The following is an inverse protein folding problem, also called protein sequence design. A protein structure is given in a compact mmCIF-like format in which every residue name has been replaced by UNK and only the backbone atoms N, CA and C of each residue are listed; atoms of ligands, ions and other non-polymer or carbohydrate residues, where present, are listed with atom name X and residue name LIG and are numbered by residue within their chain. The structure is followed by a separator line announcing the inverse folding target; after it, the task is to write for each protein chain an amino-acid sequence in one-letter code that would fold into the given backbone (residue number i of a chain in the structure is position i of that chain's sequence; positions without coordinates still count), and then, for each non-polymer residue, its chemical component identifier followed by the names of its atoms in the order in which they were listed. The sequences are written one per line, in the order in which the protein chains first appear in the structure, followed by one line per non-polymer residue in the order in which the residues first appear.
data_IF_127329112440
#
_entry.id   IF_127329112440
#
_cell.length_a   1.000
_cell.length_b   1.000
_cell.length_c   1.000
_cell.angle_alpha   90.00
_cell.angle_beta   90.00
_cell.angle_gamma   90.00
#
_symmetry.space_group_name_H-M   'P 1'
#
loop_
_entity.id
_entity.type
_entity.pdbx_description
1 polymer ?
#
# COMPACT_ATOMS: atom_id res chain seq x y z
N UNK A 1 2.11 16.74 -18.41
CA UNK A 1 1.43 16.50 -16.68
C UNK A 1 0.59 15.75 -17.52
N UNK A 2 0.64 14.30 -16.74
CA UNK A 2 0.19 13.08 -16.90
C UNK A 2 -1.41 12.62 -15.94
N UNK A 3 -1.28 13.72 -14.80
CA UNK A 3 -2.74 12.85 -13.94
C UNK A 3 -3.00 14.35 -13.56
N UNK A 4 -4.58 14.57 -12.94
CA UNK A 4 -5.51 15.63 -12.63
C UNK A 4 -5.75 15.14 -11.34
N UNK A 5 -5.96 16.05 -10.72
CA UNK A 5 -6.99 15.43 -8.96
C UNK A 5 -8.47 15.61 -9.49
N UNK A 6 -9.27 14.78 -9.02
CA UNK A 6 -10.71 14.67 -9.14
C UNK A 6 -11.13 15.32 -7.61
N UNK A 7 -12.76 15.51 -7.56
CA UNK A 7 -13.64 16.34 -7.17
C UNK A 7 -13.75 15.27 -5.30
N UNK A 8 -13.13 13.99 -5.84
CA UNK A 8 -13.25 12.99 -4.53
C UNK A 8 -11.88 13.34 -3.16
N UNK A 9 -12.52 13.76 -2.02
CA UNK A 9 -11.22 13.78 -0.84
C UNK A 9 -11.18 12.71 0.05
N UNK A 10 -10.30 12.41 0.52
CA UNK A 10 -10.12 11.75 1.78
C UNK A 10 -9.33 11.98 2.82
N UNK A 11 -9.58 12.31 4.56
CA UNK A 11 -8.96 12.79 5.17
C UNK A 11 -8.44 11.80 6.06
N UNK A 12 -6.81 11.66 6.39
CA UNK A 12 -6.38 10.65 6.60
C UNK A 12 -4.70 11.01 7.31
N UNK A 13 -5.00 10.71 8.86
CA UNK A 13 -4.03 11.17 9.64
C UNK A 13 -4.00 12.92 9.88
N UNK A 14 -4.93 13.87 9.17
CA UNK A 14 -4.92 15.06 9.41
C UNK A 14 -4.73 16.11 8.08
N UNK A 15 -3.70 14.65 7.29
CA UNK A 15 -3.95 14.92 5.94
C UNK A 15 -5.40 15.45 4.60
N UNK A 16 -5.04 15.72 3.59
CA UNK A 16 -6.36 15.86 2.76
C UNK A 16 -5.74 15.44 1.62
N UNK A 17 -6.43 13.56 1.27
CA UNK A 17 -5.74 13.09 -0.34
C UNK A 17 -6.59 13.62 -1.07
N UNK A 18 -6.35 13.90 -2.18
CA UNK A 18 -7.52 13.76 -3.32
C UNK A 18 -6.98 12.33 -4.12
N UNK A 19 -8.22 12.22 -5.28
CA UNK A 19 -7.79 11.04 -5.91
C UNK A 19 -7.44 11.55 -6.90
N UNK A 20 -6.68 10.69 -7.85
CA UNK A 20 -6.11 11.23 -9.15
C UNK A 20 -6.93 10.45 -10.32
N UNK A 21 -6.99 10.87 -11.86
CA UNK A 21 -7.46 10.66 -12.79
C UNK A 21 -6.13 11.19 -14.18
N UNK A 22 -5.98 9.36 -15.10
CA UNK A 22 -5.12 10.38 -16.26
C UNK A 22 -5.34 11.12 -17.32
N UNK A 23 -4.72 11.98 -17.38
CA UNK A 23 -4.61 13.18 -18.50
C UNK A 23 -4.53 12.40 -19.96
N UNK A 24 -3.48 11.19 -20.17
CA UNK A 24 -2.97 10.75 -21.19
C UNK A 24 -3.11 9.09 -20.86
N UNK A 25 -2.34 8.05 -21.95
CA UNK A 25 -2.12 7.07 -21.32
C UNK A 25 -0.51 6.90 -21.45
N UNK A 26 -0.02 5.74 -20.74
CA UNK A 26 1.09 5.87 -20.17
C UNK A 26 1.62 4.71 -19.59
N UNK A 27 2.62 3.55 -20.35
CA UNK A 27 2.62 2.54 -19.72
C UNK A 27 1.65 1.33 -19.84
N UNK A 28 0.75 0.91 -19.00
CA UNK A 28 -0.89 0.10 -18.45
C UNK A 28 -1.35 1.00 -18.12
N UNK A 29 -1.73 2.17 -17.74
CA UNK A 29 -2.28 3.43 -17.88
C UNK A 29 -3.51 3.91 -18.88
N UNK A 30 -4.79 3.67 -18.62
CA UNK A 30 -5.34 4.70 -20.15
C UNK A 30 -5.54 6.07 -19.91
N UNK A 31 -6.07 6.68 -20.69
CA UNK A 31 -6.69 8.15 -20.78
C UNK A 31 -7.82 7.92 -20.03
N UNK A 32 -8.12 8.88 -18.57
CA UNK A 32 -9.36 8.40 -17.92
C UNK A 32 -9.52 7.81 -16.79
N UNK A 33 -8.75 7.08 -16.81
CA UNK A 33 -8.45 5.74 -14.93
C UNK A 33 -8.22 6.31 -14.38
N UNK A 34 -9.26 6.04 -13.18
CA UNK A 34 -9.07 6.75 -11.84
C UNK A 34 -8.26 5.65 -10.86
N UNK A 35 -7.06 6.34 -10.53
CA UNK A 35 -6.15 5.71 -9.57
C UNK A 35 -6.28 6.04 -8.20
N UNK A 36 -5.42 5.96 -7.03
CA UNK A 36 -5.89 6.11 -5.82
C UNK A 36 -5.47 7.56 -5.24
N UNK A 37 -5.18 7.63 -3.82
CA UNK A 37 -5.29 8.93 -3.46
C UNK A 37 -3.84 9.64 -3.19
N UNK A 38 -3.55 10.96 -3.31
CA UNK A 38 -2.15 11.60 -3.40
C UNK A 38 -2.81 12.90 -2.37
N UNK A 39 -1.71 13.39 -1.93
CA UNK A 39 -1.59 14.84 -1.39
C UNK A 39 -1.67 15.96 -2.45
N UNK A 40 -0.79 15.53 -3.23
CA UNK A 40 -0.31 16.49 -4.59
C UNK A 40 -0.02 16.05 -5.64
N UNK A 41 -0.24 16.02 -6.81
CA UNK A 41 0.04 15.48 -7.92
C UNK A 41 1.53 15.56 -7.84
N UNK A 42 2.70 16.63 -6.97
CA UNK A 42 4.19 15.94 -7.08
C UNK A 42 4.20 14.84 -6.47
N UNK A 43 3.47 14.27 -5.94
CA UNK A 43 3.96 12.59 -5.17
C UNK A 43 3.31 11.35 -6.29
N UNK A 44 3.36 12.17 -7.42
CA UNK A 44 3.35 11.14 -9.01
C UNK A 44 3.96 11.81 -9.82
N UNK A 45 5.54 11.03 -9.73
CA UNK A 45 6.51 11.12 -10.99
C UNK A 45 5.82 11.51 -12.32
N UNK A 46 5.97 13.02 -12.71
CA UNK A 46 5.08 13.37 -14.27
C UNK A 46 5.59 13.50 -14.95
N UNK A 47 6.96 13.01 -15.29
CA UNK A 47 7.49 11.94 -16.37
C UNK A 47 7.14 10.15 -15.71
N UNK A 48 7.81 9.54 -16.97
CA UNK A 48 7.97 7.91 -16.87
C UNK A 48 6.69 7.40 -16.95
N UNK A 49 6.62 6.40 -16.15
CA UNK A 49 5.34 5.49 -15.70
C UNK A 49 4.68 5.40 -14.58
N UNK A 50 5.06 5.90 -12.89
CA UNK A 50 4.63 6.11 -12.35
C UNK A 50 2.72 6.03 -12.02
N UNK A 51 2.40 5.64 -11.48
CA UNK A 51 1.14 5.47 -10.97
C UNK A 51 0.89 5.39 -9.61
N UNK A 52 -0.29 5.74 -9.12
CA UNK A 52 -1.33 4.92 -7.98
C UNK A 52 -2.76 4.92 -8.15
N UNK A 53 -2.36 3.37 -8.08
CA UNK A 53 -3.94 2.52 -8.53
C UNK A 53 -4.56 2.66 -7.71
N UNK A 54 -6.12 2.61 -7.82
CA UNK A 54 -7.42 2.87 -7.16
C UNK A 54 -7.80 2.37 -5.87
N UNK A 55 -8.01 0.75 -5.51
CA UNK A 55 -7.88 0.61 -4.37
C UNK A 55 -6.52 0.45 -3.46
N UNK A 56 -6.18 1.23 -2.86
CA UNK A 56 -4.78 1.45 -1.84
C UNK A 56 -5.04 0.03 -0.86
N UNK A 57 -4.25 -0.96 -1.59
CA UNK A 57 -4.44 -2.17 -0.55
C UNK A 57 -3.11 -1.92 0.14
N UNK A 58 -3.35 -1.23 1.38
CA UNK A 58 -2.62 -1.31 2.49
C UNK A 58 -3.34 -1.21 3.98
N UNK A 59 -2.37 -1.66 4.95
CA UNK A 59 -3.13 -1.27 6.29
C UNK A 59 -1.52 -0.73 7.44
N UNK A 60 -1.85 -0.12 8.12
CA UNK A 60 -1.26 0.24 9.41
C UNK A 60 -1.79 -0.08 10.62
N UNK A 61 -1.18 -0.27 11.74
CA UNK A 61 -1.35 -0.99 13.07
C UNK A 61 -0.38 -0.64 14.33
N UNK A 62 -1.10 0.35 14.81
CA UNK A 62 -0.16 0.63 16.60
C UNK A 62 -0.73 1.35 17.19
N UNK A 63 -0.07 2.19 18.11
CA UNK A 63 1.00 1.57 18.70
C UNK A 63 1.16 0.40 18.96
N UNK A 64 2.60 -0.56 18.96
CA UNK A 64 2.65 -2.14 18.80
C UNK A 64 4.01 -2.31 18.92
N UNK A 65 4.35 -3.52 19.45
CA UNK A 65 5.70 -3.56 19.79
C UNK A 65 6.62 -2.39 21.07
N UNK A 66 7.59 -3.10 21.71
CA UNK A 66 8.68 -2.59 22.44
C UNK A 66 8.59 -1.12 22.49
N UNK A 67 8.69 -0.75 20.66
CA UNK A 67 8.77 0.78 20.66
C UNK A 67 7.85 1.49 20.45
N UNK A 68 6.53 1.01 20.52
CA UNK A 68 5.23 1.75 20.48
C UNK A 68 5.20 2.48 18.98
N UNK A 69 5.42 1.80 18.00
CA UNK A 69 5.60 2.03 17.05
C UNK A 69 4.74 1.48 15.76
N UNK A 70 4.49 1.85 14.70
CA UNK A 70 3.27 1.25 13.21
C UNK A 70 4.02 0.56 12.60
N UNK A 71 3.41 -0.64 12.49
CA UNK A 71 3.43 -1.36 11.37
C UNK A 71 2.72 -0.72 10.25
N UNK A 72 3.40 -0.88 9.12
CA UNK A 72 2.50 -0.54 7.82
C UNK A 72 2.84 -1.75 6.56
N UNK A 73 2.01 -2.35 6.18
CA UNK A 73 2.27 -3.10 5.06
C UNK A 73 0.85 -3.09 3.58
N UNK A 74 1.56 -3.26 2.61
CA UNK A 74 0.93 -2.62 1.25
C UNK A 74 1.33 -4.06 0.14
N UNK A 75 0.35 -3.84 -0.54
CA UNK A 75 0.30 -5.18 -2.19
C UNK A 75 0.87 -3.78 -3.12
N UNK A 76 2.52 -4.37 -3.34
CA UNK A 76 3.07 -4.24 -4.86
C UNK A 76 2.39 -4.61 -6.26
N UNK A 77 2.84 -4.61 -7.31
CA UNK A 77 2.21 -4.22 -8.77
C UNK A 77 2.47 -5.96 -8.78
N UNK A 78 3.39 -6.68 -8.66
CA UNK A 78 3.51 -7.98 -8.80
C UNK A 78 2.52 -8.61 -7.32
N UNK A 79 1.75 -8.35 -6.96
CA UNK A 79 0.67 -9.14 -5.88
C UNK A 79 1.26 -9.30 -4.67
N UNK A 80 3.03 -9.23 -4.40
CA UNK A 80 3.46 -9.26 -2.96
C UNK A 80 3.22 -7.93 -2.16
N UNK A 81 3.37 -8.38 -0.43
CA UNK A 81 3.32 -7.80 0.23
C UNK A 81 4.63 -7.15 1.04
N UNK A 82 4.93 -5.72 1.00
CA UNK A 82 5.84 -5.41 1.43
C UNK A 82 5.22 -4.31 2.62
N UNK A 83 6.01 -4.75 3.87
CA UNK A 83 5.94 -4.54 5.41
C UNK A 83 7.21 -3.48 5.76
N UNK A 84 6.75 -2.67 6.48
CA UNK A 84 7.53 -1.63 6.92
C UNK A 84 6.94 -1.16 8.85
N UNK A 85 8.02 -1.02 9.48
CA UNK A 85 8.09 -1.29 10.94
C UNK A 85 9.27 -0.75 11.30
N UNK A 86 9.25 0.59 12.47
CA UNK A 86 11.03 1.24 12.62
C UNK A 86 12.17 0.70 11.28
N UNK A 87 13.07 0.24 11.75
CA UNK A 87 14.24 -0.12 10.94
C UNK A 87 13.69 -1.12 9.67
N UNK A 88 12.82 -1.94 9.57
CA UNK A 88 12.42 -3.29 8.95
C UNK A 88 12.38 -2.86 7.52
N UNK A 89 12.18 -3.04 6.53
CA UNK A 89 11.68 -2.84 5.37
C UNK A 89 11.94 -4.32 4.28
N UNK A 90 10.69 -4.91 3.88
CA UNK A 90 11.14 -6.27 3.16
C UNK A 90 9.66 -7.32 3.05
N UNK A 91 9.41 -8.26 2.11
CA UNK A 91 7.99 -8.48 2.18
C UNK A 91 7.30 -9.44 3.45
N UNK A 92 6.53 -9.24 3.42
CA UNK A 92 5.44 -9.93 4.37
C UNK A 92 6.35 -11.35 5.18
N UNK A 93 7.03 -12.48 3.96
CA UNK A 93 7.26 -13.64 4.40
C UNK A 93 9.24 -13.52 4.93
N UNK A 94 9.90 -12.34 4.36
CA UNK A 94 10.91 -11.69 5.25
C UNK A 94 10.90 -11.54 6.74
N UNK A 95 9.97 -10.59 6.56
CA UNK A 95 9.01 -10.21 8.24
C UNK A 95 8.68 -11.71 9.14
N UNK A 96 7.59 -12.40 8.51
CA UNK A 96 7.57 -13.74 9.47
C UNK A 96 8.66 -14.08 9.73
N UNK A 97 9.94 -14.32 8.81
CA UNK A 97 10.98 -14.86 8.73
C UNK A 97 11.74 -14.29 10.05
N UNK A 98 12.09 -13.02 10.07
CA UNK A 98 12.58 -11.98 11.13
C UNK A 98 12.09 -12.11 12.72
N UNK A 99 10.81 -12.22 12.50
CA UNK A 99 9.67 -12.53 13.83
C UNK A 99 9.88 -13.84 14.29
N UNK A 100 10.22 -15.08 13.67
CA UNK A 100 10.82 -16.52 14.47
C UNK A 100 12.22 -16.15 13.94
N UNK A 101 12.96 -16.41 13.79
CA UNK A 101 14.44 -15.72 13.24
C UNK A 101 14.90 -15.36 14.84
N UNK A 102 13.97 -14.26 15.54
CA UNK A 102 14.40 -13.22 16.78
C UNK A 102 13.82 -14.19 18.11
N UNK A 103 14.66 -14.78 18.63
CA UNK A 103 14.66 -15.82 19.69
C UNK A 103 13.92 -14.80 21.20
N UNK A 104 12.63 -14.39 21.14
CA UNK A 104 12.29 -14.28 22.19
C UNK A 104 10.49 -13.90 21.83
N UNK A 105 10.49 -15.33 22.48
CA UNK A 105 8.90 -16.10 23.03
C UNK A 105 7.97 -15.02 23.53
N UNK A 106 7.80 -13.87 23.46
CA UNK A 106 7.20 -13.11 24.04
C UNK A 106 5.43 -12.58 23.50
N UNK A 107 4.88 -11.98 24.17
CA UNK A 107 3.68 -10.53 23.84
C UNK A 107 4.02 -10.35 22.49
N UNK A 108 4.79 -9.54 22.27
CA UNK A 108 5.52 -9.03 20.90
C UNK A 108 5.35 -9.51 19.85
N UNK A 109 6.16 -10.95 19.60
CA UNK A 109 5.84 -12.01 18.87
C UNK A 109 4.94 -12.56 18.50
N UNK A 110 4.16 -12.93 19.54
CA UNK A 110 2.60 -13.42 19.27
C UNK A 110 2.16 -12.23 18.72
N UNK A 111 1.94 -10.97 19.18
CA UNK A 111 1.36 -9.87 18.26
C UNK A 111 1.68 -9.65 16.84
N UNK A 112 2.90 -9.79 16.66
CA UNK A 112 3.29 -9.90 15.00
C UNK A 112 3.10 -11.11 14.38
N UNK A 113 2.51 -12.35 14.98
CA UNK A 113 2.56 -13.32 14.52
C UNK A 113 1.33 -13.64 14.20
N UNK A 114 0.18 -12.89 14.83
CA UNK A 114 -1.49 -12.63 14.91
C UNK A 114 -1.24 -11.36 13.47
N UNK A 115 -0.57 -10.24 13.60
CA UNK A 115 -0.92 -9.72 12.61
C UNK A 115 -0.59 -9.99 10.91
N UNK A 116 1.03 -10.71 10.90
CA UNK A 116 0.89 -11.32 9.90
C UNK A 116 -0.33 -11.97 9.12
N UNK A 117 -1.23 -12.81 9.92
CA UNK A 117 -2.51 -13.30 9.33
C UNK A 117 -3.56 -12.34 9.42
N UNK A 118 -3.87 -11.42 9.89
CA UNK A 118 -4.78 -10.34 8.97
C UNK A 118 -3.85 -9.40 8.45
N UNK A 119 -2.73 -9.07 8.21
CA UNK A 119 -1.70 -8.86 7.04
C UNK A 119 -2.02 -9.36 5.69
N UNK A 120 -1.95 -10.94 5.71
CA UNK A 120 -2.37 -11.94 4.53
C UNK A 120 -3.82 -11.78 4.02
N UNK A 121 -5.04 -11.71 5.19
CA UNK A 121 -6.32 -11.82 5.12
C UNK A 121 -6.54 -10.44 4.09
N UNK A 122 -6.57 -9.23 4.81
CA UNK A 122 -6.71 -8.06 4.34
C UNK A 122 -5.98 -7.49 3.14
N UNK A 123 -4.79 -8.22 2.97
CA UNK A 123 -4.25 -8.17 1.90
C UNK A 123 -3.92 -8.99 0.85
N UNK A 124 -4.66 -9.93 0.96
CA UNK A 124 -4.87 -11.28 -0.26
C UNK A 124 -5.48 -10.40 -1.42
N UNK A 125 -5.38 -11.24 -2.56
CA UNK A 125 -5.72 -11.25 -3.89
C UNK A 125 -7.35 -10.88 -3.72
N UNK A 126 -7.60 -10.33 -4.90
CA UNK A 126 -9.13 -9.41 -5.19
C UNK A 126 -8.95 -9.71 -6.35
N UNK A 127 -9.92 -10.94 -7.02
CA UNK A 127 -10.60 -11.10 -8.36
C UNK A 127 -11.34 -10.08 -7.94
N UNK A 128 -11.28 -8.92 -8.95
CA UNK A 128 -13.01 -8.11 -8.93
C UNK A 128 -12.47 -6.58 -9.78
N UNK A 129 -10.60 -6.76 -9.87
CA UNK A 129 -10.12 -5.29 -10.72
C UNK A 129 -9.26 -5.77 -12.24
N UNK A 130 -10.55 -6.38 -13.17
CA UNK A 130 -9.98 -6.37 -14.22
C UNK A 130 -9.82 -4.74 -14.34
N UNK A 131 -8.50 -4.23 -14.85
CA UNK A 131 -8.56 -3.46 -15.82
C UNK A 131 -9.05 -3.54 -17.06
N UNK A 132 -9.95 -2.66 -17.85
CA UNK A 132 -10.43 -3.15 -18.85
C UNK A 132 -10.25 -3.50 -19.71
N UNK A 133 -10.90 -5.14 -20.18
CA UNK A 133 -9.72 -5.48 -21.03
C UNK A 133 -11.01 -5.70 -22.61
N UNK A 134 -10.16 -4.44 -23.37
CA UNK A 134 -10.74 -4.13 -24.40
C UNK A 134 -9.37 -3.88 -24.94
N UNK A 135 -9.51 -4.41 -26.20
CA UNK A 135 -8.43 -3.90 -27.82
C UNK A 135 -8.50 -2.87 -28.63
#
# INVERSE_FOLDING_TARGET
MKTERVRQLLEFFGRKLFRIRAMISFGNVQTGDLGGWVESESNVEQSGDAWVYGNAHWISIGPIGSENDFLTAFRQRDNSIMVRRGCFSGTIDEFESAVNDTHSDNQHGDIYRALILVIKLRLAEVEGEQGGDHA
#
